data_IF_569685728701
#
_entry.id   IF_569685728701
#
_cell.length_a   1.000
_cell.length_b   1.000
_cell.length_c   1.000
_cell.angle_alpha   90.00
_cell.angle_beta   90.00
_cell.angle_gamma   90.00
#
_symmetry.space_group_name_H-M   'P 1'
#
loop_
_entity.id
_entity.type
_entity.pdbx_description
1 polymer ?
#
# COMPACT_ATOMS: atom_id res chain seq x y z
N UNK A 1 -1.00 -22.23 -5.19
CA UNK A 1 -1.80 -20.60 -4.23
C UNK A 1 -0.06 -19.61 -4.04
N UNK A 2 0.57 -18.51 -3.97
CA UNK A 2 1.33 -17.98 -4.05
C UNK A 2 1.24 -16.91 -2.53
N UNK A 3 1.90 -16.98 -1.82
CA UNK A 3 1.60 -16.05 -0.63
C UNK A 3 2.33 -14.87 -0.54
N UNK A 4 2.19 -13.87 -0.77
CA UNK A 4 2.50 -12.40 -0.79
C UNK A 4 2.46 -11.51 1.01
N UNK A 5 3.66 -11.29 1.64
CA UNK A 5 3.04 -10.59 2.64
C UNK A 5 3.80 -9.20 2.55
N UNK A 6 2.88 -8.32 2.94
CA UNK A 6 3.05 -6.82 3.04
C UNK A 6 1.92 -6.21 4.50
N UNK A 7 2.52 -5.04 4.31
CA UNK A 7 2.42 -4.07 5.66
C UNK A 7 0.89 -3.56 5.60
N UNK A 8 0.65 -3.28 4.75
CA UNK A 8 -1.19 -2.59 3.56
C UNK A 8 -0.87 -3.04 2.64
N UNK A 9 -2.09 -3.71 2.12
CA UNK A 9 -2.64 -3.87 0.68
C UNK A 9 -3.70 -2.65 0.18
N UNK A 10 -3.20 -1.84 -0.48
CA UNK A 10 -4.17 -1.23 -1.43
C UNK A 10 -4.76 -1.33 -2.34
N UNK A 11 -6.66 -1.40 -2.18
CA UNK A 11 -7.34 -1.94 -3.43
C UNK A 11 -7.60 -0.57 -4.26
N UNK A 12 -7.10 0.32 -4.86
CA UNK A 12 -7.62 0.69 -6.27
C UNK A 12 -6.82 2.10 -6.08
N UNK A 13 -6.47 2.21 -7.13
CA UNK A 13 -5.67 3.30 -7.49
C UNK A 13 -5.80 4.98 -7.83
N UNK A 14 -6.82 5.10 -7.10
CA UNK A 14 -7.66 6.37 -7.25
C UNK A 14 -6.78 7.75 -6.67
N UNK A 15 -7.32 8.81 -6.40
CA UNK A 15 -6.54 10.30 -5.66
C UNK A 15 -6.42 9.29 -3.87
N UNK A 16 -7.39 8.89 -3.34
CA UNK A 16 -7.15 8.73 -2.23
C UNK A 16 -6.31 7.28 -1.72
N UNK A 17 -6.23 6.38 -2.39
CA UNK A 17 -5.52 5.14 -2.57
C UNK A 17 -3.99 5.62 -2.59
N UNK A 18 -4.02 6.31 -3.80
CA UNK A 18 -1.97 7.18 -4.21
C UNK A 18 -1.72 8.09 -2.44
N UNK A 19 -2.75 8.61 -2.04
CA UNK A 19 -2.27 9.35 -0.65
C UNK A 19 -2.25 8.78 -0.07
N UNK A 20 -3.16 7.39 0.64
CA UNK A 20 -2.65 6.59 2.09
C UNK A 20 -1.45 5.82 1.49
N UNK A 21 -0.82 5.27 -0.26
CA UNK A 21 -0.01 4.62 -0.22
C UNK A 21 1.52 6.06 -0.72
N UNK A 22 1.15 6.87 -0.13
CA UNK A 22 1.99 7.85 -0.28
C UNK A 22 2.57 8.39 1.49
N UNK A 23 1.65 8.28 2.23
CA UNK A 23 1.77 7.87 3.92
C UNK A 23 2.59 6.89 3.88
N UNK A 24 1.74 5.59 3.47
CA UNK A 24 2.28 4.17 3.95
C UNK A 24 3.71 4.50 3.67
N UNK A 25 4.10 5.04 2.48
CA UNK A 25 5.24 4.63 1.79
C UNK A 25 6.32 6.19 3.00
N UNK A 26 6.11 6.84 3.25
CA UNK A 26 6.84 7.81 3.51
C UNK A 26 6.72 7.07 5.32
N UNK A 27 5.90 6.78 5.96
CA UNK A 27 5.96 5.84 7.27
C UNK A 27 6.60 4.41 6.80
N UNK A 28 7.60 4.26 6.09
CA UNK A 28 8.17 3.44 6.25
C UNK A 28 7.80 1.84 5.54
N UNK A 29 6.26 1.56 5.69
CA UNK A 29 5.59 0.32 5.32
C UNK A 29 5.67 0.06 3.98
N UNK A 30 5.94 -1.68 3.54
CA UNK A 30 6.02 -2.55 2.33
C UNK A 30 4.49 -2.15 2.78
N UNK A 31 3.81 -1.54 1.31
CA UNK A 31 2.61 -1.30 0.69
C UNK A 31 2.72 -2.32 -0.40
N UNK A 32 1.82 -2.86 -0.92
CA UNK A 32 1.16 -3.72 -2.31
C UNK A 32 -0.11 -3.14 -2.78
#
# INVERSE_FOLDING_TARGET
MRTITFDGLIVGGGGAGMRAALQLSQSGHKTA
#
